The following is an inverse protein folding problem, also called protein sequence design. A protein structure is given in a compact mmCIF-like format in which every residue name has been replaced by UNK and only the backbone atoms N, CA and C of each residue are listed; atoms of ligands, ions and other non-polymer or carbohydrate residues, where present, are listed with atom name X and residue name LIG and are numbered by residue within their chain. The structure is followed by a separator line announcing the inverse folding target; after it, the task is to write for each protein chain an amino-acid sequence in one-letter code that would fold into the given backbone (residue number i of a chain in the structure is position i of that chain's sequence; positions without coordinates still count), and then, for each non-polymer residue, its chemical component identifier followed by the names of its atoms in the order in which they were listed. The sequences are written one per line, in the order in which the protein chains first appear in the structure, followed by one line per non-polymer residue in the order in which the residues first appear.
data_IF_965988181233
#
_entry.id   IF_965988181233
#
_cell.length_a   1.000
_cell.length_b   1.000
_cell.length_c   1.000
_cell.angle_alpha   90.00
_cell.angle_beta   90.00
_cell.angle_gamma   90.00
#
_symmetry.space_group_name_H-M   'P 1'
#
loop_
_entity.id
_entity.type
_entity.pdbx_description
1 polymer ?
#
# COMPACT_ATOMS: atom_id res chain seq x y z
N UNK A 1 25.93 10.59 1.29
CA UNK A 1 25.26 8.95 1.47
C UNK A 1 24.38 8.64 0.35
N UNK A 2 24.53 7.56 -0.26
CA UNK A 2 24.45 6.98 -1.20
C UNK A 2 23.01 7.08 -1.65
N UNK A 3 22.38 7.40 -3.06
CA UNK A 3 21.31 7.20 -3.55
C UNK A 3 20.02 5.75 -3.02
N UNK A 4 20.88 4.63 -2.64
CA UNK A 4 20.43 3.67 -2.36
C UNK A 4 20.05 3.50 -1.20
N UNK A 5 20.70 4.38 0.20
CA UNK A 5 20.62 3.90 1.26
C UNK A 5 19.31 4.93 1.89
N UNK A 6 19.14 6.13 1.03
CA UNK A 6 17.94 6.82 1.34
C UNK A 6 16.53 6.22 0.41
N UNK A 7 16.72 5.66 -0.37
CA UNK A 7 15.54 4.45 -0.75
C UNK A 7 15.47 3.63 -0.16
N UNK A 8 15.95 2.72 0.52
CA UNK A 8 16.09 1.91 1.54
C UNK A 8 15.41 2.31 2.99
N UNK A 9 15.72 3.19 3.35
CA UNK A 9 15.98 3.99 4.54
C UNK A 9 14.20 4.14 4.59
N UNK A 10 13.87 5.01 2.96
CA UNK A 10 12.32 5.58 2.89
C UNK A 10 11.46 3.95 3.04
N UNK A 11 11.93 3.13 2.35
CA UNK A 11 10.96 1.89 1.75
C UNK A 11 10.86 1.35 3.45
N UNK A 12 11.84 1.51 4.23
CA UNK A 12 11.71 0.54 5.28
C UNK A 12 11.04 1.38 6.39
N UNK A 13 10.83 2.85 6.58
CA UNK A 13 9.52 4.03 7.03
C UNK A 13 8.73 3.35 6.84
N UNK A 14 8.60 3.36 5.39
CA UNK A 14 6.77 3.12 4.57
C UNK A 14 6.63 1.89 5.26
N UNK A 15 7.20 0.75 5.70
CA UNK A 15 7.19 -0.23 5.58
C UNK A 15 6.74 -0.74 7.10
N UNK A 16 6.90 0.08 8.38
CA UNK A 16 6.22 0.45 9.64
C UNK A 16 4.66 1.07 9.50
N UNK A 17 5.20 2.10 9.56
CA UNK A 17 3.82 2.80 9.51
C UNK A 17 2.71 2.72 8.32
N UNK A 18 2.94 2.18 6.76
CA UNK A 18 2.57 2.40 6.03
C UNK A 18 2.44 0.83 5.39
N UNK A 19 2.73 -0.16 6.06
CA UNK A 19 2.77 -2.02 5.84
C UNK A 19 1.50 -2.09 4.95
N UNK A 20 0.13 -1.26 5.13
CA UNK A 20 -0.93 -2.29 4.83
C UNK A 20 -1.11 -1.14 3.57
N UNK A 21 -1.23 0.22 3.93
CA UNK A 21 -1.10 1.38 2.41
C UNK A 21 -0.35 0.70 1.28
N UNK A 22 0.91 0.74 1.43
CA UNK A 22 1.63 0.48 0.52
C UNK A 22 1.19 -1.13 -0.44
N UNK A 23 0.74 -2.21 0.56
CA UNK A 23 0.83 -3.19 0.15
C UNK A 23 -0.97 -2.99 -1.05
N UNK A 24 -1.67 -2.36 -0.37
CA UNK A 24 -2.72 -2.46 -1.24
C UNK A 24 -2.64 -1.21 -2.23
N UNK A 25 -1.76 -0.31 -2.29
CA UNK A 25 -1.25 0.42 -3.38
C UNK A 25 -0.60 -0.63 -4.58
N UNK A 26 0.44 -1.23 -3.68
CA UNK A 26 1.20 -2.49 -4.91
C UNK A 26 -0.24 -3.38 -5.61
N UNK A 27 -0.78 -3.77 -4.89
CA UNK A 27 -1.80 -4.80 -5.44
C UNK A 27 -2.81 -4.06 -6.55
N UNK A 28 -3.01 -2.80 -5.90
CA UNK A 28 -4.21 -2.11 -6.69
C UNK A 28 -3.25 -1.27 -7.97
N UNK A 29 -2.20 -0.40 -7.96
CA UNK A 29 -1.61 0.03 -9.23
C UNK A 29 -0.62 -1.09 -10.05
N UNK A 30 0.06 -2.13 -9.21
CA UNK A 30 0.75 -2.67 -9.62
C UNK A 30 0.60 -4.15 -10.60
N UNK A 31 -0.75 -4.42 -9.32
CA UNK A 31 -1.36 -5.82 -9.82
C UNK A 31 -2.60 -5.61 -10.27
N UNK A 32 -3.17 -4.17 -10.98
CA UNK A 32 -4.59 -3.99 -11.20
C UNK A 32 -6.03 -4.62 -10.60
N UNK A 33 -5.98 -5.44 -9.15
CA UNK A 33 -6.42 -5.54 -8.68
C UNK A 33 -7.78 -4.78 -8.17
N UNK A 34 -9.40 -5.20 -7.90
CA UNK A 34 -10.23 -4.54 -7.45
C UNK A 34 -10.10 -4.10 -5.75
N UNK A 35 -10.80 -3.33 -5.30
CA UNK A 35 -10.46 -3.20 -4.25
C UNK A 35 -10.82 -4.63 -2.98
N UNK A 36 -12.15 -5.57 -4.14
CA UNK A 36 -12.56 -6.40 -3.56
C UNK A 36 -12.02 -7.34 -3.78
N UNK A 37 -11.25 -8.00 -4.51
CA UNK A 37 -9.97 -8.59 -4.29
C UNK A 37 -8.75 -8.84 -3.21
N UNK A 38 -8.44 -7.05 -3.56
CA UNK A 38 -7.82 -7.00 -2.16
C UNK A 38 -8.20 -7.14 -0.68
N UNK A 39 -9.42 -6.83 -0.49
CA UNK A 39 -10.26 -7.15 0.51
C UNK A 39 -10.10 -8.55 0.98
N UNK A 40 -10.44 -9.12 -0.06
CA UNK A 40 -10.51 -10.88 0.41
C UNK A 40 -9.13 -11.22 0.33
N UNK A 41 -8.50 -10.60 -0.08
CA UNK A 41 -6.52 -11.34 0.02
C UNK A 41 -5.88 -10.69 1.55
N UNK A 42 -6.42 -9.35 1.71
CA UNK A 42 -5.48 -9.13 2.57
C UNK A 42 -6.78 -9.46 3.65
N UNK A 43 -7.75 -10.43 3.90
CA UNK A 43 -9.29 -10.52 4.99
C UNK A 43 -9.42 -9.09 5.64
N UNK A 44 -8.90 -8.07 5.13
CA UNK A 44 -10.12 -6.84 5.65
C UNK A 44 -11.34 -6.19 4.87
N UNK A 45 -11.88 -5.67 5.19
CA UNK A 45 -12.99 -4.99 5.23
C UNK A 45 -12.78 -4.09 3.63
N UNK A 46 -13.65 -4.11 2.44
CA UNK A 46 -13.62 -3.82 0.97
C UNK A 46 -13.66 -2.09 1.76
N UNK A 47 -14.71 -1.85 2.56
CA UNK A 47 -14.87 -0.23 3.14
C UNK A 47 -13.51 0.34 3.61
N UNK A 48 -12.53 -0.27 4.24
CA UNK A 48 -11.09 -0.23 4.92
C UNK A 48 -10.13 -0.36 3.82
N UNK A 49 -10.18 -0.84 2.78
CA UNK A 49 -9.69 -0.92 1.18
C UNK A 49 -9.55 0.64 0.62
N UNK A 50 -10.88 1.08 0.61
CA UNK A 50 -11.36 1.83 -0.23
C UNK A 50 -10.88 3.28 0.50
N UNK A 51 -11.31 3.52 2.12
CA UNK A 51 -10.48 4.18 2.64
C UNK A 51 -9.11 4.74 2.42
N UNK A 52 -8.54 3.65 2.69
CA UNK A 52 -6.98 3.68 2.15
C UNK A 52 -6.64 4.02 0.68
N UNK A 53 -7.14 3.34 -0.10
CA UNK A 53 -6.55 3.76 -1.56
C UNK A 53 -7.40 5.69 -1.70
N UNK A 54 -8.09 6.29 -0.66
CA UNK A 54 -9.04 7.28 -1.49
C UNK A 54 -7.88 8.29 -0.78
N UNK A 55 -7.11 7.88 1.00
CA UNK A 55 -6.30 8.81 1.23
C UNK A 55 -4.89 8.40 0.21
N UNK A 56 -4.81 7.82 -0.87
CA UNK A 56 -3.35 7.77 -1.09
C UNK A 56 -3.52 8.70 -2.93
N UNK A 57 -4.68 9.10 -3.22
CA UNK A 57 -4.93 9.47 -4.18
C UNK A 57 -4.98 11.36 -4.46
N UNK A 58 -4.97 11.70 -2.94
CA UNK A 58 -5.17 13.14 -2.24
C UNK A 58 -3.52 13.67 -2.34
#
# INVERSE_FOLDING_TARGET
MTLQQEYRERYEEGKIEGRLEGKIEILYTGFHMTPSQIADKLSLPESEVLRILAELQE
#
